data_IF_460062228973
#
_entry.id   IF_460062228973
#
_cell.length_a   1.000
_cell.length_b   1.000
_cell.length_c   1.000
_cell.angle_alpha   90.00
_cell.angle_beta   90.00
_cell.angle_gamma   90.00
#
_symmetry.space_group_name_H-M   'P 1'
#
loop_
_entity.id
_entity.type
_entity.pdbx_description
1 polymer ?
#
# COMPACT_ATOMS: atom_id res chain seq x y z
N UNK A 1 -6.26 3.80 2.93
CA UNK A 1 -5.60 2.29 3.81
C UNK A 1 -5.94 1.52 2.21
N UNK A 2 -5.16 0.57 2.88
CA UNK A 2 -5.24 -1.09 2.48
C UNK A 2 -6.77 -1.38 2.58
N UNK A 3 -7.37 -2.50 1.60
CA UNK A 3 -8.57 -3.49 2.71
C UNK A 3 -8.56 -4.61 1.72
N UNK A 4 -8.05 -6.08 2.08
CA UNK A 4 -8.39 -6.95 1.41
C UNK A 4 -9.56 -7.74 1.51
N UNK A 5 -9.90 -7.42 0.62
CA UNK A 5 -11.01 -8.89 0.53
C UNK A 5 -11.09 -9.99 0.07
N UNK A 6 -9.80 -10.48 -0.30
CA UNK A 6 -9.87 -11.57 -0.88
C UNK A 6 -9.02 -12.60 0.25
N UNK A 7 -9.32 -13.76 -0.05
CA UNK A 7 -8.29 -15.16 0.79
C UNK A 7 -6.74 -14.75 0.58
N UNK A 8 -6.02 -14.32 -0.34
CA UNK A 8 -4.45 -14.41 -0.19
C UNK A 8 -3.79 -13.10 0.13
N UNK A 9 -3.12 -12.55 0.85
CA UNK A 9 -2.59 -11.56 0.88
C UNK A 9 -1.77 -10.96 -0.01
N UNK A 10 -1.74 -9.91 -0.22
CA UNK A 10 -0.94 -8.79 -0.96
C UNK A 10 0.37 -8.08 -0.43
N UNK A 11 1.48 -8.31 -0.68
CA UNK A 11 2.02 -6.84 -0.31
C UNK A 11 1.96 -6.04 -1.04
N UNK A 12 1.48 -4.84 -0.95
CA UNK A 12 1.13 -4.00 -1.43
C UNK A 12 2.58 -2.28 -1.30
N UNK A 13 3.08 -2.13 -2.72
CA UNK A 13 4.11 -1.39 -2.40
C UNK A 13 3.89 0.21 -3.00
N UNK A 14 4.44 1.31 -2.96
CA UNK A 14 4.22 2.22 -3.66
C UNK A 14 5.62 2.83 -3.73
N UNK A 15 5.90 3.52 -5.15
CA UNK A 15 6.85 3.75 -5.47
C UNK A 15 7.53 5.57 -5.04
N UNK A 16 8.25 5.74 -4.98
CA UNK A 16 9.32 7.16 -4.58
C UNK A 16 8.88 7.59 -3.19
N UNK A 17 8.10 6.16 -2.22
CA UNK A 17 7.65 6.80 -0.72
C UNK A 17 8.05 5.92 -0.34
N UNK A 18 8.43 6.01 1.23
CA UNK A 18 8.27 5.36 2.35
C UNK A 18 6.88 5.89 3.34
N UNK A 19 6.38 4.93 3.22
CA UNK A 19 4.76 5.16 4.47
C UNK A 19 5.12 4.54 5.78
N UNK A 20 4.63 5.38 6.74
CA UNK A 20 4.48 4.18 8.27
C UNK A 20 2.90 4.04 8.63
N UNK A 21 2.89 2.33 9.19
CA UNK A 21 2.05 1.83 9.30
C UNK A 21 1.06 2.02 10.66
N UNK A 22 0.18 2.82 10.24
CA UNK A 22 -0.85 3.72 11.49
C UNK A 22 -1.88 2.90 12.48
N UNK A 23 -2.13 2.00 11.49
CA UNK A 23 -3.28 1.25 12.06
C UNK A 23 -3.70 -0.21 11.71
N UNK A 24 -4.39 -1.42 11.71
CA UNK A 24 -3.88 -2.69 11.72
C UNK A 24 -5.85 -2.79 12.31
N UNK A 25 -6.33 -3.61 11.13
CA UNK A 25 -7.55 -3.33 11.61
C UNK A 25 -8.58 -2.79 12.42
N UNK A 26 -8.52 -1.05 12.03
CA UNK A 26 -9.32 -0.20 13.35
C UNK A 26 -7.90 -0.10 14.35
N UNK A 27 -7.29 -0.94 14.54
CA UNK A 27 -6.90 -0.91 15.83
C UNK A 27 -5.25 0.21 15.60
N UNK A 28 -5.37 1.50 16.36
CA UNK A 28 -4.57 2.24 16.12
C UNK A 28 -2.67 1.97 16.52
N UNK A 29 -1.83 2.04 15.49
CA UNK A 29 -0.53 1.55 16.00
C UNK A 29 0.74 2.33 15.62
N UNK A 30 1.54 2.39 16.01
CA UNK A 30 3.40 3.03 15.69
C UNK A 30 4.35 2.20 14.83
N UNK A 31 3.57 1.54 13.72
CA UNK A 31 4.05 0.64 13.02
C UNK A 31 5.05 1.24 12.21
N UNK A 32 6.02 0.30 12.14
CA UNK A 32 7.35 0.58 10.80
C UNK A 32 7.40 1.49 9.86
N UNK A 33 8.30 2.44 9.26
CA UNK A 33 8.04 3.09 8.13
C UNK A 33 8.86 2.28 7.04
N UNK A 34 7.96 2.08 5.56
CA UNK A 34 8.53 1.47 4.73
C UNK A 34 7.98 1.70 3.44
N UNK A 35 8.61 0.99 2.40
CA UNK A 35 7.79 1.27 0.85
C UNK A 35 6.93 0.68 0.15
N UNK A 36 6.70 -0.99 1.15
CA UNK A 36 5.99 -2.57 1.38
C UNK A 36 5.60 -2.99 2.52
N UNK A 37 3.82 -3.12 2.17
CA UNK A 37 2.99 -4.08 3.49
C UNK A 37 2.44 -4.88 3.09
N UNK A 38 3.14 -6.31 4.04
CA UNK A 38 1.99 -7.31 3.32
C UNK A 38 0.48 -6.89 4.34
N UNK A 39 -0.52 -7.36 3.43
CA UNK A 39 -2.16 -6.56 3.74
C UNK A 39 -2.81 -8.48 3.72
N UNK A 40 -2.77 -8.93 4.70
CA UNK A 40 -3.36 -10.13 5.40
C UNK A 40 -4.79 -10.71 4.42
N UNK A 41 -4.76 -11.43 4.29
CA UNK A 41 -6.30 -12.19 3.62
C UNK A 41 -7.43 -10.70 4.94
N UNK A 42 -8.49 -11.02 4.13
CA UNK A 42 -9.45 -10.16 4.95
C UNK A 42 -8.97 -9.38 6.17
N UNK A 43 -8.07 -8.59 5.60
CA UNK A 43 -7.76 -7.70 7.09
C UNK A 43 -7.30 -5.81 6.09
N UNK A 44 -7.21 -5.02 7.36
CA UNK A 44 -6.93 -3.70 6.60
C UNK A 44 -6.02 -3.46 7.56
N UNK A 45 -5.16 -2.47 6.60
CA UNK A 45 -3.84 -1.63 7.11
C UNK A 45 -3.74 -0.74 6.30
N UNK A 46 -3.35 0.50 7.51
CA UNK A 46 -3.61 2.08 7.29
C UNK A 46 -2.62 2.66 7.58
N UNK A 47 -2.05 3.32 6.39
CA UNK A 47 -0.87 3.72 6.32
C UNK A 47 -0.73 5.58 6.17
N UNK A 48 0.45 6.18 6.69
CA UNK A 48 0.68 7.60 6.77
C UNK A 48 1.30 7.64 5.36
N UNK A 49 1.04 8.17 4.49
CA UNK A 49 2.21 8.77 3.55
C UNK A 49 2.28 10.75 3.37
N UNK A 50 3.24 10.88 3.22
CA UNK A 50 4.05 12.14 2.94
C UNK A 50 3.57 12.60 1.33
N UNK A 51 2.82 13.31 0.86
CA UNK A 51 2.33 12.85 -0.83
C UNK A 51 3.53 13.33 -1.44
N UNK A 52 4.72 13.83 -1.10
CA UNK A 52 5.75 14.56 -1.93
C UNK A 52 5.80 15.69 -3.09
N UNK A 53 6.39 15.40 -4.54
CA UNK A 53 6.27 16.11 -5.39
C UNK A 53 5.29 15.83 -6.87
N UNK A 54 4.72 16.54 -7.23
CA UNK A 54 3.62 16.43 -8.15
C UNK A 54 3.95 15.89 -9.46
N UNK A 55 3.68 14.25 -9.16
CA UNK A 55 4.01 13.46 -10.28
C UNK A 55 3.31 12.43 -10.34
N UNK A 56 3.16 11.25 -10.89
CA UNK A 56 2.40 10.02 -11.16
C UNK A 56 3.13 8.92 -10.24
N UNK A 57 3.00 8.18 -9.58
CA UNK A 57 3.77 7.09 -9.14
C UNK A 57 2.82 5.63 -9.30
N UNK A 58 3.94 4.43 -9.42
CA UNK A 58 3.29 3.42 -8.99
C UNK A 58 3.10 2.91 -8.09
N UNK A 59 0.93 2.29 -7.82
CA UNK A 59 1.00 1.27 -6.19
C UNK A 59 0.92 -0.25 -7.24
N UNK A 60 0.69 -0.96 -6.31
CA UNK A 60 0.74 -2.30 -7.03
C UNK A 60 1.34 -3.42 -6.13
N UNK A 61 0.68 -4.67 -6.29
CA UNK A 61 0.98 -5.43 -5.34
C UNK A 61 2.36 -5.90 -5.86
N UNK A 62 3.61 -6.34 -4.64
CA UNK A 62 4.72 -6.78 -5.33
C UNK A 62 4.98 -7.75 -5.42
N UNK A 63 3.32 -9.35 -5.52
CA UNK A 63 3.93 -10.57 -5.69
C UNK A 63 3.94 -10.60 -7.58
N UNK A 64 4.59 -10.94 -8.33
CA UNK A 64 4.87 -10.48 -9.92
C UNK A 64 3.88 -11.12 -10.50
N UNK A 65 3.09 -12.39 -10.46
CA UNK A 65 1.94 -12.94 -11.27
C UNK A 65 0.78 -11.76 -10.96
N UNK A 66 0.32 -11.36 -9.70
CA UNK A 66 -0.60 -10.58 -9.07
C UNK A 66 -0.59 -8.80 -10.54
N UNK A 67 1.02 -8.75 -9.63
CA UNK A 67 1.31 -7.68 -10.86
C UNK A 67 1.09 -7.44 -12.42
N UNK A 68 1.68 -8.72 -12.69
CA UNK A 68 2.05 -9.05 -14.23
C UNK A 68 0.07 -9.11 -14.94
N UNK A 69 -0.68 -9.67 -13.92
CA UNK A 69 -2.16 -9.40 -14.36
C UNK A 69 -2.93 -8.09 -14.22
N UNK A 70 -2.16 -7.49 -13.67
CA UNK A 70 -2.72 -5.88 -13.90
C UNK A 70 -3.57 -5.48 -12.30
N UNK A 71 -2.75 -6.23 -11.40
CA UNK A 71 -3.26 -5.77 -9.57
C UNK A 71 -2.03 -4.30 -9.42
N UNK A 72 -2.07 -3.13 -10.34
CA UNK A 72 -1.38 -2.07 -10.41
C UNK A 72 -2.31 -0.91 -10.95
N UNK A 73 -2.17 0.48 -10.12
CA UNK A 73 -2.52 1.70 -10.04
C UNK A 73 -1.72 2.46 -10.27
N UNK A 74 -1.87 4.09 -10.20
CA UNK A 74 -1.42 5.32 -9.52
C UNK A 74 -1.42 5.90 -8.61
N UNK A 75 -0.80 6.33 -8.16
CA UNK A 75 -0.98 7.48 -7.03
C UNK A 75 -0.66 8.91 -7.86
N UNK A 76 -1.31 9.88 -8.01
CA UNK A 76 -1.08 10.82 -8.79
C UNK A 76 -1.56 11.69 -7.37
N UNK A 77 -0.03 12.76 -7.58
CA UNK A 77 -0.01 13.94 -6.76
C UNK A 77 -0.25 15.73 -7.76
N UNK A 78 -1.07 16.58 -7.61
CA UNK A 78 -0.83 17.50 -8.55
C UNK A 78 -1.05 18.50 -7.51
N UNK A 79 -0.34 20.08 -8.30
CA UNK A 79 -0.46 21.08 -7.97
C UNK A 79 -1.68 21.93 -7.59
#
# INVERSE_FOLDING_TARGET
TFHNMSMMGHPMHLHGHAFQVVAINGTPVAGARRDTVYVPPMAMVTVAVDAGEAARWMLHCHHMPHLATGMMTEFAVSA
#
